data_IF_203540580261
#
_entry.id   IF_203540580261
#
_cell.length_a   1.000
_cell.length_b   1.000
_cell.length_c   1.000
_cell.angle_alpha   90.00
_cell.angle_beta   90.00
_cell.angle_gamma   90.00
#
_symmetry.space_group_name_H-M   'P 1'
#
loop_
_entity.id
_entity.type
_entity.pdbx_description
1 polymer ?
#
# COMPACT_ATOMS: atom_id res chain seq x y z
N UNK A 1 -25.26 -8.77 16.38
CA UNK A 1 -26.18 -7.84 15.45
C UNK A 1 -25.62 -7.98 13.76
N UNK A 2 -25.48 -8.71 12.96
CA UNK A 2 -25.98 -9.75 11.77
C UNK A 2 -25.59 -8.22 10.51
N UNK A 3 -24.42 -7.69 10.46
CA UNK A 3 -24.38 -6.58 9.38
C UNK A 3 -25.24 -7.24 8.05
N UNK A 4 -26.14 -7.22 7.32
CA UNK A 4 -26.59 -7.71 5.97
C UNK A 4 -26.34 -6.33 4.73
N UNK A 5 -25.64 -6.78 4.28
CA UNK A 5 -25.15 -6.10 2.69
C UNK A 5 -26.33 -6.25 1.31
N UNK A 6 -26.73 -5.13 1.27
CA UNK A 6 -27.90 -5.26 0.66
C UNK A 6 -27.49 -4.65 -0.46
N UNK A 7 -27.05 -5.58 -1.84
CA UNK A 7 -27.02 -5.43 -2.86
C UNK A 7 -27.99 -4.93 -3.91
N UNK A 8 -27.52 -3.66 -4.41
CA UNK A 8 -28.40 -2.81 -5.39
C UNK A 8 -27.86 -2.72 -7.05
N UNK A 9 -28.76 -2.57 -7.81
CA UNK A 9 -28.59 -2.05 -9.07
C UNK A 9 -27.26 -1.23 -8.80
N UNK A 10 -27.42 -0.11 -8.30
CA UNK A 10 -26.13 0.71 -7.95
C UNK A 10 -24.76 0.27 -7.65
N UNK A 11 -24.95 -0.47 -6.69
CA UNK A 11 -23.76 -1.38 -5.97
C UNK A 11 -23.04 -2.13 -6.76
N UNK A 12 -23.70 -2.76 -7.83
CA UNK A 12 -23.53 -3.65 -8.87
C UNK A 12 -23.04 -3.21 -10.03
N UNK A 13 -23.42 -1.74 -10.30
CA UNK A 13 -22.38 -1.31 -11.66
C UNK A 13 -21.25 -0.29 -11.36
N UNK A 14 -21.14 -0.17 -9.89
CA UNK A 14 -20.28 0.43 -9.05
C UNK A 14 -18.86 -0.87 -9.06
N UNK A 15 -19.20 -2.03 -8.87
CA UNK A 15 -18.40 -3.24 -8.63
C UNK A 15 -18.00 -3.23 -9.76
N UNK A 16 -19.19 -3.64 -11.12
CA UNK A 16 -18.53 -3.51 -12.10
C UNK A 16 -17.54 -3.12 -12.88
N UNK A 17 -17.73 -1.18 -12.57
CA UNK A 17 -17.06 -0.10 -12.97
C UNK A 17 -15.57 -0.33 -12.68
N UNK A 18 -15.35 -0.96 -11.23
CA UNK A 18 -14.44 -1.35 -10.76
C UNK A 18 -13.40 -2.50 -11.43
N UNK A 19 -14.42 -3.84 -11.76
CA UNK A 19 -13.53 -5.18 -12.13
C UNK A 19 -12.85 -4.54 -13.65
N UNK A 20 -14.00 -3.45 -14.39
CA UNK A 20 -13.21 -3.19 -15.96
C UNK A 20 -12.42 -2.35 -16.08
N UNK A 21 -12.64 -1.25 -15.44
CA UNK A 21 -11.15 -0.47 -15.13
C UNK A 21 -10.33 -0.84 -14.53
N UNK A 22 -9.54 -2.14 -13.59
CA UNK A 22 -8.79 -2.83 -13.24
C UNK A 22 -7.93 -3.41 -14.05
N UNK A 23 -6.58 -3.14 -13.90
CA UNK A 23 -5.68 -3.69 -14.99
C UNK A 23 -5.15 -5.13 -13.68
N UNK A 24 -4.32 -5.74 -13.86
CA UNK A 24 -3.89 -7.02 -13.75
C UNK A 24 -3.85 -6.83 -12.09
N UNK A 25 -4.46 -8.03 -11.40
CA UNK A 25 -4.74 -7.62 -9.78
C UNK A 25 -3.16 -8.31 -9.42
N UNK A 26 -2.13 -8.95 -10.17
CA UNK A 26 -1.16 -9.44 -9.63
C UNK A 26 -0.47 -8.72 -9.97
N UNK A 27 -0.15 -7.23 -10.53
CA UNK A 27 0.86 -5.95 -10.49
C UNK A 27 0.52 -5.53 -9.21
N UNK A 28 0.15 -5.69 -8.02
CA UNK A 28 -0.52 -4.66 -7.14
C UNK A 28 0.63 -3.73 -6.38
N UNK A 29 2.21 -4.98 -6.50
CA UNK A 29 3.27 -4.40 -5.80
C UNK A 29 3.76 -3.08 -7.42
N UNK A 30 4.14 -3.40 -8.23
CA UNK A 30 4.72 -2.58 -9.54
C UNK A 30 3.63 -1.44 -9.54
N UNK A 31 2.38 -1.70 -9.99
CA UNK A 31 1.54 -0.36 -9.61
C UNK A 31 1.70 0.69 -8.72
N UNK A 32 1.69 -0.31 -7.37
CA UNK A 32 1.95 0.71 -6.10
C UNK A 32 3.07 1.57 -6.15
N UNK A 33 4.57 0.68 -6.78
CA UNK A 33 5.90 1.54 -7.21
C UNK A 33 5.68 2.70 -8.25
N UNK A 34 4.85 2.41 -9.11
CA UNK A 34 5.37 3.41 -10.41
C UNK A 34 4.46 4.30 -10.15
N UNK A 35 3.47 4.11 -9.18
CA UNK A 35 2.22 5.32 -9.11
C UNK A 35 2.91 6.28 -8.07
N UNK A 36 3.70 5.47 -7.08
CA UNK A 36 4.25 6.49 -6.26
C UNK A 36 5.49 7.08 -6.40
N UNK A 37 6.44 6.67 -7.63
CA UNK A 37 7.70 7.25 -8.36
C UNK A 37 6.96 8.91 -8.86
N UNK A 38 5.95 8.32 -9.97
CA UNK A 38 5.04 9.35 -10.73
C UNK A 38 5.07 10.79 -9.49
N UNK A 39 4.18 10.25 -8.23
CA UNK A 39 3.86 11.41 -7.14
C UNK A 39 5.50 12.10 -6.60
N UNK A 40 6.02 11.18 -6.30
CA UNK A 40 7.52 11.77 -6.15
C UNK A 40 7.67 12.60 -6.71
N UNK A 41 7.95 12.41 -8.70
CA UNK A 41 8.69 13.19 -9.18
C UNK A 41 7.79 14.33 -9.86
N UNK A 42 6.56 14.45 -9.35
CA UNK A 42 5.57 15.68 -9.66
C UNK A 42 5.91 16.47 -8.80
N UNK A 43 6.23 16.37 -7.01
CA UNK A 43 6.57 16.70 -6.32
C UNK A 43 7.98 17.41 -6.52
N UNK A 44 8.86 16.74 -6.74
CA UNK A 44 10.11 17.08 -7.67
C UNK A 44 10.29 18.51 -8.11
N UNK A 45 9.26 18.12 -9.67
CA UNK A 45 8.89 18.98 -10.55
C UNK A 45 8.14 20.43 -10.42
N UNK A 46 7.77 20.02 -9.29
CA UNK A 46 6.79 21.23 -8.65
C UNK A 46 7.93 22.58 -7.81
N UNK A 47 8.49 21.57 -6.99
CA UNK A 47 9.76 22.19 -6.20
C UNK A 47 10.96 22.94 -7.01
N UNK A 48 11.14 22.35 -8.43
CA UNK A 48 11.97 23.37 -8.92
C UNK A 48 11.67 24.11 -10.09
N UNK A 49 10.34 24.07 -10.32
CA UNK A 49 9.56 24.78 -11.08
C UNK A 49 8.78 25.96 -10.67
N UNK A 50 8.36 26.24 -9.70
CA UNK A 50 7.40 27.09 -8.88
C UNK A 50 8.25 28.07 -7.89
N UNK A 51 7.76 29.06 -8.08
CA UNK A 51 8.62 30.18 -7.16
C UNK A 51 7.96 30.42 -5.95
N UNK A 52 6.63 30.74 -5.99
CA UNK A 52 5.82 31.30 -4.84
C UNK A 52 5.43 29.32 -3.83
N UNK A 53 6.20 29.63 -2.80
CA UNK A 53 6.06 29.23 -1.79
C UNK A 53 4.50 28.24 -1.59
N UNK A 54 3.22 29.03 -1.76
CA UNK A 54 2.14 28.80 -1.71
C UNK A 54 2.04 27.44 -2.62
N UNK A 55 2.18 27.31 -4.34
CA UNK A 55 2.25 26.32 -5.22
C UNK A 55 3.11 24.93 -4.40
N UNK A 56 4.33 25.01 -3.89
CA UNK A 56 4.88 24.49 -3.57
C UNK A 56 4.05 23.38 -2.26
N UNK A 57 3.35 23.89 -1.14
CA UNK A 57 2.66 23.75 -0.44
C UNK A 57 1.91 22.90 -0.58
N UNK A 58 0.92 23.59 -2.37
CA UNK A 58 -0.78 22.51 -2.44
C UNK A 58 0.08 21.02 -3.16
N UNK A 59 1.38 21.68 -3.79
CA UNK A 59 2.23 20.19 -4.43
C UNK A 59 2.02 19.33 -3.07
N UNK A 60 2.44 19.58 -2.17
CA UNK A 60 3.01 18.52 -0.83
C UNK A 60 1.69 17.92 -0.31
N UNK A 61 0.58 18.99 -0.41
CA UNK A 61 -0.74 18.58 0.16
C UNK A 61 -1.42 17.36 -1.10
N UNK A 62 -1.08 18.11 -2.51
CA UNK A 62 -1.64 16.50 -3.31
C UNK A 62 -0.43 15.12 -3.14
N UNK A 63 0.97 15.42 -2.81
CA UNK A 63 1.59 14.25 -2.84
C UNK A 63 1.05 13.24 -1.47
N UNK A 64 0.32 14.19 -0.09
CA UNK A 64 0.08 13.15 0.79
C UNK A 64 -1.83 12.65 0.15
N UNK A 65 -2.27 13.46 -0.17
CA UNK A 65 -3.52 12.66 -0.94
C UNK A 65 -3.30 11.58 -1.96
N UNK A 66 -2.25 11.41 -2.78
CA UNK A 66 -1.57 10.84 -3.84
C UNK A 66 -1.49 9.19 -2.88
N UNK A 67 -0.51 9.38 -2.21
CA UNK A 67 0.35 8.56 -1.36
C UNK A 67 -1.16 8.30 -0.43
N UNK A 68 -1.76 8.51 0.06
CA UNK A 68 -3.21 7.76 0.76
C UNK A 68 -4.11 6.83 -0.32
N UNK A 69 -3.88 7.29 -1.22
CA UNK A 69 -5.04 6.72 -2.54
C UNK A 69 -3.95 5.57 -2.89
N UNK A 70 -2.73 5.82 -3.47
CA UNK A 70 -2.01 4.41 -3.70
C UNK A 70 -2.21 3.53 -2.70
N UNK A 71 -1.47 3.40 -1.43
CA UNK A 71 -2.03 2.47 -0.39
C UNK A 71 -2.97 1.66 -0.10
N UNK A 72 -4.41 2.64 0.13
CA UNK A 72 -5.39 2.30 0.02
C UNK A 72 -5.64 1.27 -1.26
N UNK A 73 -4.96 1.78 -2.69
CA UNK A 73 -5.37 0.85 -3.90
C UNK A 73 -4.67 -0.43 -3.12
N UNK A 74 -3.39 -0.46 -3.13
CA UNK A 74 -2.39 -1.23 -2.59
C UNK A 74 -2.92 -2.38 -1.90
N UNK A 75 -3.92 -1.82 -0.54
CA UNK A 75 -4.40 -2.88 0.69
C UNK A 75 -5.83 -3.32 -0.13
N UNK A 76 -6.73 -2.86 -1.09
CA UNK A 76 -7.70 -3.30 -1.47
C UNK A 76 -7.58 -4.35 -2.53
N UNK A 77 -6.16 -4.45 -3.29
CA UNK A 77 -5.36 -5.37 -4.64
C UNK A 77 -5.44 -6.33 -3.69
N UNK A 78 -4.13 -6.12 -2.72
CA UNK A 78 -3.92 -7.66 -1.83
C UNK A 78 -5.15 -8.58 -1.44
N UNK A 79 -5.84 -7.57 -0.73
CA UNK A 79 -7.09 -8.03 -0.10
C UNK A 79 -8.09 -8.95 -0.81
N UNK A 80 -8.18 -8.67 -2.12
CA UNK A 80 -8.69 -9.19 -3.64
C UNK A 80 -8.17 -10.29 -3.58
N UNK A 81 -6.94 -9.95 -4.33
CA UNK A 81 -6.02 -11.27 -4.32
C UNK A 81 -5.87 -12.35 -3.61
N UNK A 82 -6.05 -12.24 -2.14
CA UNK A 82 -5.69 -13.29 -1.09
C UNK A 82 -7.26 -13.77 -0.89
N UNK A 83 -8.51 -13.19 -1.12
CA UNK A 83 -9.56 -13.99 -1.06
C UNK A 83 -9.61 -14.46 -2.48
N UNK A 84 -8.89 -14.34 -3.48
CA UNK A 84 -8.55 -15.55 -4.84
C UNK A 84 -8.32 -16.42 -4.66
N UNK A 85 -7.01 -16.11 -3.76
CA UNK A 85 -5.92 -17.25 -3.64
C UNK A 85 -6.04 -18.35 -2.68
N UNK A 86 -6.55 -17.89 -1.52
CA UNK A 86 -6.24 -18.42 -0.13
C UNK A 86 -7.84 -19.29 0.05
N UNK A 87 -7.73 -20.43 -0.12
CA UNK A 87 -9.29 -21.18 0.14
C UNK A 87 -9.73 -20.91 1.77
N UNK A 88 -11.01 -20.76 1.45
CA UNK A 88 -11.41 -20.78 2.91
C UNK A 88 -11.33 -18.83 3.52
N UNK A 89 -10.79 -18.10 2.97
CA UNK A 89 -10.41 -17.42 3.59
C UNK A 89 -11.56 -15.91 3.69
N UNK A 90 -12.56 -16.25 2.72
CA UNK A 90 -13.43 -15.61 2.06
C UNK A 90 -14.76 -15.98 3.00
N UNK A 91 -14.68 -17.31 3.39
CA UNK A 91 -15.53 -17.37 4.40
C UNK A 91 -15.53 -17.26 5.91
N UNK A 92 -14.15 -16.97 6.01
CA UNK A 92 -13.72 -17.05 7.54
C UNK A 92 -13.84 -15.07 7.55
N UNK A 93 -13.19 -14.35 6.30
CA UNK A 93 -13.77 -12.73 6.62
C UNK A 93 -15.25 -12.70 6.87
N UNK A 94 -16.25 -13.39 6.30
CA UNK A 94 -17.84 -13.37 6.26
C UNK A 94 -18.52 -13.77 7.35
N UNK A 95 -17.94 -15.04 8.04
CA UNK A 95 -18.24 -15.17 9.58
C UNK A 95 -17.52 -14.03 10.26
N UNK A 96 -16.21 -14.08 10.34
CA UNK A 96 -15.64 -13.07 11.61
C UNK A 96 -17.00 -11.99 11.70
N UNK A 97 -17.05 -11.12 10.18
CA UNK A 97 -17.93 -9.79 10.41
C UNK A 97 -19.40 -10.30 10.03
N UNK A 98 -19.68 -11.70 10.67
CA UNK A 98 -21.43 -11.53 10.47
C UNK A 98 -22.19 -11.16 9.05
N UNK A 99 -21.41 -11.25 8.08
CA UNK A 99 -21.99 -10.78 6.55
C UNK A 99 -22.48 -11.66 6.06
N UNK A 100 -23.43 -11.53 5.24
CA UNK A 100 -24.97 -12.11 4.61
C UNK A 100 -24.57 -11.29 3.08
N UNK A 101 -24.06 -11.90 1.95
CA UNK A 101 -24.36 -11.27 0.78
C UNK A 101 -25.57 -11.72 0.37
N UNK A 102 -26.16 -11.21 -0.10
CA UNK A 102 -27.58 -11.77 -1.07
C UNK A 102 -27.45 -11.73 -2.21
N UNK A 103 -27.47 -11.96 -3.05
CA UNK A 103 -27.25 -12.15 -4.55
C UNK A 103 -26.31 -12.97 -5.28
N UNK A 104 -26.55 -13.21 -6.59
CA UNK A 104 -25.38 -13.89 -7.75
C UNK A 104 -24.50 -12.89 -7.74
N UNK A 105 -23.52 -12.72 -7.57
CA UNK A 105 -22.57 -12.00 -8.24
C UNK A 105 -21.42 -12.87 -8.36
N UNK A 106 -21.49 -13.60 -9.71
CA UNK A 106 -20.49 -15.29 -9.39
C UNK A 106 -19.19 -14.51 -10.38
N UNK A 107 -18.92 -13.50 -9.95
CA UNK A 107 -17.20 -12.51 -10.14
C UNK A 107 -17.18 -11.79 -9.32
N UNK A 108 -18.25 -10.96 -8.57
CA UNK A 108 -18.46 -9.64 -7.65
C UNK A 108 -17.83 -9.08 -6.20
N UNK A 109 -18.71 -10.68 -5.92
CA UNK A 109 -18.41 -11.08 -4.55
C UNK A 109 -17.03 -10.40 -3.66
N UNK A 110 -16.33 -11.00 -4.35
CA UNK A 110 -14.62 -10.01 -3.29
C UNK A 110 -14.62 -9.04 -3.54
N UNK A 111 -15.25 -8.01 -4.41
CA UNK A 111 -15.38 -7.01 -5.11
C UNK A 111 -15.41 -5.91 -3.91
N UNK A 112 -17.16 -6.62 -3.54
CA UNK A 112 -17.90 -6.08 -2.58
C UNK A 112 -17.94 -6.33 -1.12
N UNK A 113 -16.99 -7.50 -1.22
CA UNK A 113 -16.13 -7.34 0.34
C UNK A 113 -15.10 -6.48 0.88
N UNK A 114 -14.67 -6.36 -0.24
CA UNK A 114 -12.89 -5.23 0.29
C UNK A 114 -14.05 -3.76 0.49
N UNK A 115 -15.10 -3.54 0.02
CA UNK A 115 -16.14 -1.98 -0.41
C UNK A 115 -16.24 -1.88 1.00
N UNK A 116 -16.27 -2.78 1.97
CA UNK A 116 -16.56 -2.79 3.44
C UNK A 116 -15.93 -1.82 4.70
N UNK A 117 -14.56 -2.45 4.05
CA UNK A 117 -13.52 -1.70 4.85
C UNK A 117 -13.06 -0.68 4.01
N UNK A 118 -12.89 0.51 5.04
CA UNK A 118 -11.84 1.80 4.48
C UNK A 118 -11.05 1.47 5.24
N UNK A 119 -9.87 1.36 4.16
CA UNK A 119 -8.15 1.04 3.89
C UNK A 119 -7.36 2.84 3.96
N UNK A 120 -8.62 3.79 4.27
CA UNK A 120 -8.06 5.13 4.48
C UNK A 120 -8.41 4.91 6.24
N UNK A 121 -8.15 4.07 7.04
CA UNK A 121 -8.70 3.79 8.17
C UNK A 121 -7.73 2.69 9.38
N UNK A 122 -6.82 2.95 9.75
CA UNK A 122 -5.56 1.92 10.91
C UNK A 122 -6.65 0.69 11.13
N UNK A 123 -7.99 1.00 11.80
CA UNK A 123 -8.57 0.01 12.53
C UNK A 123 -9.40 -0.88 11.66
N UNK A 124 -9.84 -0.37 10.72
CA UNK A 124 -10.27 -0.99 8.93
C UNK A 124 -9.33 -1.76 8.26
N UNK A 125 -8.48 -1.36 8.26
CA UNK A 125 -6.79 -2.35 7.81
C UNK A 125 -6.51 -3.31 8.44
N UNK A 126 -6.30 -2.79 9.90
CA UNK A 126 -6.07 -4.04 11.17
C UNK A 126 -7.29 -5.09 10.74
N UNK A 127 -8.67 -4.51 10.79
CA UNK A 127 -9.94 -5.73 10.75
C UNK A 127 -9.97 -6.10 9.74
N UNK A 128 -9.43 -5.64 8.48
CA UNK A 128 -9.72 -6.41 7.31
C UNK A 128 -7.98 -7.70 7.14
N UNK A 129 -7.23 -7.44 7.27
CA UNK A 129 -5.77 -8.52 7.36
C UNK A 129 -5.51 -9.28 8.80
N UNK A 130 -6.18 -9.11 9.76
CA UNK A 130 -5.50 -9.34 10.98
C UNK A 130 -6.18 -11.26 10.86
N UNK A 131 -7.56 -11.58 10.47
CA UNK A 131 -8.31 -13.00 9.50
C UNK A 131 -6.78 -13.38 8.99
N UNK A 132 -6.01 -12.59 8.65
CA UNK A 132 -4.80 -13.95 8.47
C UNK A 132 -4.35 -14.79 8.57
N UNK A 133 -3.81 -14.07 10.28
CA UNK A 133 -2.93 -14.54 11.17
C UNK A 133 -3.85 -15.18 12.64
N UNK A 134 -3.18 -16.21 12.71
CA UNK A 134 -3.48 -17.05 13.95
C UNK A 134 -3.65 -16.54 15.29
N UNK A 135 -2.84 -15.86 15.71
CA UNK A 135 -2.46 -15.26 16.92
C UNK A 135 -2.08 -13.49 17.29
N UNK A 136 -1.62 -13.22 16.38
CA UNK A 136 -1.20 -11.85 15.99
C UNK A 136 -1.92 -10.86 15.37
N UNK A 137 -1.88 -9.31 15.44
CA UNK A 137 -2.19 -8.19 14.79
C UNK A 137 -1.55 -8.01 13.39
N UNK A 138 -2.32 -7.67 12.18
CA UNK A 138 -2.18 -6.87 11.26
C UNK A 138 -0.96 -6.33 11.57
N UNK A 139 -0.68 -5.55 12.20
CA UNK A 139 0.61 -4.15 12.18
C UNK A 139 1.88 -4.78 12.66
N UNK A 140 1.63 -5.86 13.93
CA UNK A 140 2.80 -6.55 14.84
C UNK A 140 3.97 -7.65 13.88
N UNK A 141 2.70 -8.17 12.63
CA UNK A 141 3.41 -9.57 11.73
C UNK A 141 3.90 -8.39 11.03
N UNK A 142 3.49 -7.69 10.22
CA UNK A 142 3.89 -6.53 9.22
C UNK A 142 4.92 -6.08 9.89
N UNK A 143 5.10 -5.39 10.87
CA UNK A 143 6.21 -4.37 11.29
C UNK A 143 7.21 -5.14 11.67
N UNK A 144 7.17 -6.66 12.11
CA UNK A 144 8.12 -7.73 12.79
C UNK A 144 8.57 -8.25 11.46
N UNK A 145 7.97 -8.65 10.43
CA UNK A 145 8.69 -8.98 8.97
C UNK A 145 10.26 -8.89 8.53
N UNK A 146 10.59 -9.84 8.52
CA UNK A 146 12.12 -10.00 8.41
C UNK A 146 12.51 -9.90 7.00
N UNK A 147 12.85 -9.14 5.92
CA UNK A 147 13.62 -9.09 4.88
C UNK A 147 15.58 -8.66 4.70
N UNK A 148 15.64 -9.65 3.95
CA UNK A 148 17.27 -8.93 3.61
C UNK A 148 17.06 -7.88 2.66
N UNK A 149 17.83 -6.47 3.11
CA UNK A 149 17.66 -5.82 2.23
C UNK A 149 19.17 -5.30 1.72
N UNK A 150 19.09 -5.28 0.27
CA UNK A 150 20.99 -4.59 -0.10
C UNK A 150 20.86 -3.23 0.49
N UNK A 151 21.90 -3.10 0.98
CA UNK A 151 22.40 -1.36 0.99
C UNK A 151 23.27 -1.26 -0.02
N UNK A 152 22.89 -0.21 -0.82
CA UNK A 152 23.84 0.15 -1.84
C UNK A 152 25.06 0.74 -1.76
N UNK A 153 25.32 1.59 -0.49
CA UNK A 153 26.18 2.30 0.01
C UNK A 153 27.09 1.53 0.73
N UNK A 154 26.86 0.62 1.35
CA UNK A 154 28.01 -0.29 2.09
C UNK A 154 28.21 -1.56 0.82
N UNK A 155 27.70 -1.99 -0.07
CA UNK A 155 27.30 -3.18 -1.10
C UNK A 155 27.16 -4.33 0.43
N UNK A 156 26.48 -4.13 1.12
CA UNK A 156 26.03 -5.64 2.06
C UNK A 156 24.67 -5.58 1.93
N UNK A 157 24.41 -7.37 2.14
CA UNK A 157 22.68 -7.42 2.87
C UNK A 157 22.85 -7.34 4.06
N UNK A 158 21.92 -6.20 4.50
CA UNK A 158 21.55 -6.18 5.83
C UNK A 158 19.87 -6.52 5.78
N UNK A 159 19.51 -7.06 7.59
CA UNK A 159 18.27 -7.48 7.53
C UNK A 159 17.61 -6.18 8.13
N UNK A 160 16.19 -6.07 7.41
CA UNK A 160 15.40 -4.98 7.41
C UNK A 160 14.00 -5.37 8.47
N UNK A 161 13.41 -4.91 9.11
CA UNK A 161 12.26 -4.71 9.13
C UNK A 161 11.56 -3.26 9.56
N UNK A 162 10.33 -3.01 9.65
CA UNK A 162 9.81 -1.84 9.90
C UNK A 162 9.76 -1.63 11.43
N UNK A 163 9.79 -2.37 12.43
CA UNK A 163 10.08 -1.82 13.61
C UNK A 163 11.16 -1.86 13.82
N UNK A 164 12.24 -2.10 13.39
CA UNK A 164 13.50 -1.93 13.91
C UNK A 164 14.18 -0.83 13.21
N UNK A 165 13.74 -0.85 11.59
CA UNK A 165 14.89 0.48 10.55
C UNK A 165 13.85 1.87 10.75
N UNK A 166 12.55 1.48 10.99
CA UNK A 166 11.36 2.42 11.29
C UNK A 166 10.85 2.43 12.14
N UNK A 167 11.58 2.66 13.76
CA UNK A 167 10.51 2.73 14.72
C UNK A 167 9.37 3.59 14.75
N UNK A 168 9.09 4.18 14.17
CA UNK A 168 7.91 5.10 14.73
C UNK A 168 6.77 4.68 13.47
N UNK A 169 7.31 3.94 12.37
CA UNK A 169 6.57 3.77 11.05
C UNK A 169 4.85 3.92 11.56
N UNK A 170 4.10 2.61 12.30
CA UNK A 170 2.86 2.88 12.95
C UNK A 170 2.28 4.22 12.94
N UNK A 171 3.17 5.05 14.04
CA UNK A 171 2.57 6.87 14.11
C UNK A 171 2.44 7.61 13.11
N UNK A 172 3.40 6.97 12.29
CA UNK A 172 3.62 8.10 11.10
C UNK A 172 2.14 7.57 10.22
N UNK A 173 2.53 6.23 9.78
CA UNK A 173 0.93 5.99 9.07
C UNK A 173 -0.39 6.82 9.48
N UNK A 174 -0.35 6.07 10.98
CA UNK A 174 -1.78 7.06 11.26
C UNK A 174 -1.81 8.58 11.30
N UNK A 175 -1.00 9.16 11.39
CA UNK A 175 -0.78 10.76 10.90
C UNK A 175 -0.91 10.74 9.93
N UNK A 176 0.21 10.37 8.97
CA UNK A 176 -0.31 11.06 7.45
C UNK A 176 -1.67 10.25 6.62
N UNK A 177 -2.46 9.54 7.12
CA UNK A 177 -3.80 8.94 7.02
C UNK A 177 -4.77 10.12 7.60
N UNK A 178 -4.35 10.37 8.62
CA UNK A 178 -4.97 11.59 9.41
C UNK A 178 -4.98 13.16 8.37
N UNK A 179 -3.83 13.14 8.33
CA UNK A 179 -3.27 14.36 7.51
C UNK A 179 -4.24 14.44 5.96
N UNK A 180 -4.31 13.46 5.21
CA UNK A 180 -4.76 13.37 4.05
C UNK A 180 -6.42 13.95 4.48
N UNK A 181 -7.21 13.23 5.28
CA UNK A 181 -8.72 13.21 6.22
C UNK A 181 -8.71 15.06 6.03
N UNK A 182 -7.57 15.54 6.63
CA UNK A 182 -7.86 16.90 7.10
C UNK A 182 -7.44 18.04 5.84
N UNK A 183 -7.17 17.42 4.83
CA UNK A 183 -6.49 18.02 3.45
C UNK A 183 -7.45 17.78 2.50
N UNK A 184 -8.37 16.92 2.72
CA UNK A 184 -9.56 16.54 1.96
C UNK A 184 -11.00 17.36 2.19
N UNK A 185 -11.16 17.46 3.14
CA UNK A 185 -12.26 17.66 3.81
C UNK A 185 -12.44 19.19 4.44
N UNK A 186 -10.93 19.96 5.22
CA UNK A 186 -10.76 20.92 5.83
C UNK A 186 -10.37 22.19 4.50
N UNK A 187 -11.21 22.86 4.09
CA UNK A 187 -10.85 23.72 2.47
C UNK A 187 -10.22 24.53 3.21
N UNK A 188 -9.91 25.35 4.35
CA UNK A 188 -9.02 25.69 5.23
C UNK A 188 -7.66 25.10 5.45
N UNK A 189 -7.36 23.87 5.60
CA UNK A 189 -6.39 23.19 6.59
C UNK A 189 -5.17 23.92 5.52
N UNK A 190 -3.84 24.40 6.70
CA UNK A 190 -2.96 24.89 6.33
C UNK A 190 -2.29 23.92 6.49
N UNK A 191 -1.12 23.57 5.80
CA UNK A 191 -0.29 22.72 6.05
C UNK A 191 0.84 22.84 7.44
N UNK A 192 1.25 22.03 7.89
CA UNK A 192 1.41 22.32 9.18
C UNK A 192 2.77 21.77 9.89
N UNK A 193 3.41 21.00 8.94
CA UNK A 193 4.45 20.04 8.37
C UNK A 193 5.53 20.38 7.30
N UNK A 194 6.82 19.88 8.05
CA UNK A 194 7.99 20.34 7.27
C UNK A 194 7.92 18.99 5.99
N UNK A 195 8.93 19.73 5.06
CA UNK A 195 9.33 19.33 4.14
C UNK A 195 10.04 17.53 4.78
N UNK A 196 10.82 17.70 5.82
CA UNK A 196 11.57 16.87 6.71
C UNK A 196 9.88 15.91 6.92
N UNK A 197 8.56 15.81 7.50
CA UNK A 197 7.95 15.07 7.89
C UNK A 197 7.22 14.95 6.59
N UNK A 198 7.46 15.50 5.62
CA UNK A 198 6.83 15.06 4.34
C UNK A 198 7.58 13.51 3.67
N UNK A 199 8.64 13.81 4.05
CA UNK A 199 10.31 12.86 3.51
C UNK A 199 9.44 11.98 4.52
N UNK A 200 9.42 11.79 5.88
CA UNK A 200 9.08 10.73 6.82
C UNK A 200 7.67 9.91 6.33
N UNK A 201 6.59 10.57 5.84
CA UNK A 201 6.02 9.96 5.39
C UNK A 201 5.90 9.09 4.23
N UNK A 202 6.78 9.77 3.02
CA UNK A 202 6.92 9.63 2.08
C UNK A 202 7.67 8.04 2.12
N UNK A 203 8.87 7.84 2.96
CA UNK A 203 9.92 6.64 3.62
C UNK A 203 8.46 5.64 4.16
N UNK A 204 7.77 6.38 5.33
CA UNK A 204 7.01 5.12 5.99
C UNK A 204 5.87 4.84 4.79
N UNK A 205 5.13 5.34 3.67
CA UNK A 205 4.14 4.77 2.87
C UNK A 205 5.44 3.69 1.86
N UNK A 206 6.15 3.90 1.86
CA UNK A 206 7.39 3.35 0.59
C UNK A 206 7.53 2.30 1.08
N UNK A 207 8.12 2.03 2.43
CA UNK A 207 8.52 1.16 3.15
C UNK A 207 7.29 0.26 3.37
N UNK A 208 6.56 0.84 4.15
CA UNK A 208 5.16 -0.23 4.32
C UNK A 208 4.04 -0.88 3.39
N UNK A 209 4.15 -0.07 2.38
CA UNK A 209 3.80 -0.66 1.04
C UNK A 209 4.76 -1.92 0.40
N UNK A 210 6.02 -2.23 0.52
CA UNK A 210 6.91 -2.70 -0.31
C UNK A 210 6.89 -4.43 0.91
N UNK A 211 7.02 -3.91 2.22
CA UNK A 211 7.06 -4.58 2.80
C UNK A 211 5.86 -5.67 3.04
N UNK A 212 4.60 -5.20 3.06
CA UNK A 212 3.63 -6.10 2.92
C UNK A 212 3.26 -6.79 1.48
N UNK A 213 3.57 -5.59 0.83
CA UNK A 213 3.80 -7.26 -1.11
C UNK A 213 4.72 -8.11 -1.43
N UNK A 214 6.20 -7.81 -0.33
CA UNK A 214 7.07 -8.86 0.03
C UNK A 214 6.08 -9.88 1.01
N UNK A 215 5.71 -9.88 1.95
CA UNK A 215 4.97 -10.92 2.53
C UNK A 215 4.09 -11.03 1.86
N UNK A 216 3.20 -10.55 1.15
CA UNK A 216 1.78 -11.62 0.24
C UNK A 216 2.65 -12.71 -0.85
N UNK A 217 4.08 -11.78 -1.86
CA UNK A 217 4.66 -12.41 -2.11
C UNK A 217 5.13 -13.71 -1.97
N UNK A 218 6.12 -13.34 -0.93
CA UNK A 218 6.85 -14.59 0.02
C UNK A 218 5.30 -16.13 0.12
N UNK A 219 4.52 -15.50 0.95
CA UNK A 219 2.93 -16.50 1.02
C UNK A 219 2.35 -17.08 0.03
N UNK A 220 2.12 -16.55 -0.86
CA UNK A 220 1.71 -16.89 -2.39
C UNK A 220 2.16 -17.16 -3.60
N UNK A 221 4.06 -17.31 -3.34
CA UNK A 221 4.59 -17.99 -4.27
C UNK A 221 4.53 -17.11 -5.83
N UNK A 222 4.62 -15.33 -5.74
CA UNK A 222 4.57 -14.86 -6.81
C UNK A 222 5.72 -13.80 -6.96
N UNK A 223 6.24 -13.61 -8.12
CA UNK A 223 7.15 -13.17 -8.90
C UNK A 223 7.48 -11.66 -7.63
N UNK A 224 8.88 -11.72 -7.40
CA UNK A 224 9.79 -10.43 -6.77
C UNK A 224 10.72 -10.42 -7.57
N UNK A 225 10.82 -8.57 -7.69
CA UNK A 225 12.24 -8.06 -8.11
C UNK A 225 13.61 -8.39 -7.49
N UNK A 226 14.09 -9.12 -7.78
CA UNK A 226 15.62 -9.80 -6.94
C UNK A 226 16.93 -8.56 -7.76
N UNK A 227 17.87 -8.50 -6.69
CA UNK A 227 19.14 -7.68 -6.93
C UNK A 227 20.56 -9.28 -6.78
N UNK A 228 19.74 -9.73 -6.44
CA UNK A 228 20.82 -10.36 -6.22
C UNK A 228 20.39 -12.04 -5.52
N UNK A 229 21.02 -13.11 -5.47
CA UNK A 229 20.76 -14.72 -4.84
C UNK A 229 21.78 -14.22 -3.63
N UNK A 230 21.15 -14.82 -2.35
CA UNK A 230 22.34 -14.96 -1.11
C UNK A 230 23.07 -16.42 -1.25
N UNK A 231 23.67 -16.71 -0.64
CA UNK A 231 24.79 -17.79 -0.72
C UNK A 231 24.43 -18.96 -0.82
N UNK A 232 22.91 -19.10 -0.36
CA UNK A 232 21.85 -20.49 -0.12
C UNK A 232 20.94 -20.23 -1.56
N UNK A 233 21.22 -19.23 -2.44
CA UNK A 233 20.50 -19.27 -3.65
C UNK A 233 18.87 -18.69 -2.98
N UNK A 234 18.95 -18.18 -2.25
CA UNK A 234 17.62 -17.39 -1.73
C UNK A 234 17.52 -16.21 -2.45
N UNK A 235 16.40 -15.63 -2.96
CA UNK A 235 16.45 -14.48 -3.65
C UNK A 235 16.45 -13.27 -2.74
N UNK A 236 17.54 -12.26 -2.71
CA UNK A 236 17.45 -10.67 -2.19
C UNK A 236 16.72 -9.77 -2.77
N UNK A 237 15.52 -9.58 -2.21
CA UNK A 237 14.51 -8.33 -3.16
C UNK A 237 14.91 -7.36 -2.90
N UNK A 238 14.67 -6.90 -4.98
CA UNK A 238 15.26 -5.41 -4.36
C UNK A 238 13.82 -4.68 -3.77
N UNK A 239 14.70 -3.78 -3.07
CA UNK A 239 13.89 -2.36 -1.64
C UNK A 239 14.34 -1.05 -2.27
N UNK A 240 13.49 -0.41 -2.53
CA UNK A 240 13.39 1.03 -3.43
C UNK A 240 13.29 1.44 -2.03
N UNK A 241 14.68 2.69 -2.08
CA UNK A 241 14.16 3.68 -0.96
C UNK A 241 13.74 5.52 -1.82
N UNK A 242 14.03 6.34 -1.18
CA UNK A 242 13.78 8.10 -1.88
C UNK A 242 14.54 8.08 -3.28
N UNK A 243 15.79 7.47 -2.45
CA UNK A 243 17.14 7.94 -3.48
C UNK A 243 17.06 7.28 -4.79
N UNK A 244 16.60 6.16 -4.75
CA UNK A 244 15.82 5.72 -5.48
C UNK A 244 15.43 6.27 -7.08
N UNK A 245 14.15 7.00 -6.59
CA UNK A 245 13.48 8.27 -7.10
C UNK A 245 14.22 9.29 -7.74
N UNK A 246 15.35 9.86 -6.83
CA UNK A 246 15.81 10.67 -7.27
C UNK A 246 17.07 10.76 -8.64
N UNK A 247 17.68 9.28 -8.97
CA UNK A 247 18.13 9.88 -10.15
C UNK A 247 17.38 8.91 -11.59
N UNK A 248 17.80 9.43 -12.90
CA UNK A 248 17.17 9.07 -13.74
C UNK A 248 17.74 7.25 -13.84
N UNK A 249 17.01 6.06 -14.25
CA UNK A 249 17.16 4.96 -14.56
C UNK A 249 17.54 4.78 -15.89
N UNK A 250 18.68 4.03 -16.01
CA UNK A 250 19.03 4.16 -17.44
C UNK A 250 18.90 2.64 -17.93
N UNK A 251 18.10 1.90 -18.67
CA UNK A 251 17.76 0.74 -19.34
C UNK A 251 19.05 0.28 -19.65
N UNK A 252 19.93 -0.93 -19.75
CA UNK A 252 20.95 -1.27 -20.20
C UNK A 252 20.27 -2.40 -20.71
N UNK A 253 20.44 -2.23 -22.33
CA UNK A 253 20.24 -2.96 -23.15
C UNK A 253 20.89 -4.54 -23.31
N UNK A 254 20.64 -5.58 -22.61
CA UNK A 254 21.37 -7.04 -22.67
C UNK A 254 22.30 -6.72 -23.73
N UNK A 255 23.68 -7.03 -23.19
CA UNK A 255 24.69 -7.32 -24.49
C UNK A 255 25.04 -9.01 -24.91
#
# INVERSE_FOLDING_TARGET
MRKKIKVNEHIIDKVQSKIDSRGDINQFAMRFLINFGISYEVLKLSKENFVKKEYIEYSMKQCIVSLISYIETLLRDIFIFILKERPGYYDLVTKEYSLTISGELDKGNKYLLAEIFNFQNIKDIERAFKVLFESETFFEEIGSFVVNKYDSSDKIIKKFSLDKSLPNWLENLNEVIKTRHNIVHDGNYNLIFSEKKLNEYQKCILCFGQIFSLYVAYNFNLPVIVIEYDKRKKPIPYFLGLEDFEHEWIEIDEV
#
